data_IF_274383971706
#
_entry.id   IF_274383971706
#
_cell.length_a   1.000
_cell.length_b   1.000
_cell.length_c   1.000
_cell.angle_alpha   90.00
_cell.angle_beta   90.00
_cell.angle_gamma   90.00
#
_symmetry.space_group_name_H-M   'P 1'
#
loop_
_entity.id
_entity.type
_entity.pdbx_description
1 polymer ?
#
# COMPACT_ATOMS: atom_id res chain seq x y z
N UNK A 1 8.57 -22.22 34.73
CA UNK A 1 8.51 -21.82 32.76
C UNK A 1 7.58 -20.36 32.94
N UNK A 2 7.83 -19.18 32.36
CA UNK A 2 7.26 -18.57 32.16
C UNK A 2 5.81 -18.52 31.77
N UNK A 3 4.69 -18.42 32.24
CA UNK A 3 3.43 -18.50 31.54
C UNK A 3 3.20 -17.98 30.12
N UNK A 4 3.33 -18.23 29.33
CA UNK A 4 2.56 -17.57 27.48
C UNK A 4 1.46 -17.18 28.20
N UNK A 5 1.71 -15.56 27.90
CA UNK A 5 0.68 -14.22 28.34
C UNK A 5 -0.70 -15.04 27.71
N UNK A 6 -0.91 -15.83 26.43
CA UNK A 6 -1.99 -16.11 26.08
C UNK A 6 -3.08 -17.09 27.15
N UNK A 7 -2.10 -17.56 28.19
CA UNK A 7 -3.36 -18.15 29.17
C UNK A 7 -3.41 -17.61 30.56
N UNK A 8 -2.81 -16.61 30.55
CA UNK A 8 -3.32 -15.16 31.67
C UNK A 8 -4.35 -14.85 31.52
N UNK A 9 -4.63 -14.39 30.17
CA UNK A 9 -6.40 -14.16 29.41
C UNK A 9 -7.04 -15.37 29.49
N UNK A 10 -6.65 -15.95 29.06
CA UNK A 10 -7.67 -17.35 29.29
C UNK A 10 -7.95 -17.67 30.88
N UNK A 11 -6.74 -17.63 32.04
CA UNK A 11 -7.42 -17.79 33.00
C UNK A 11 -8.09 -16.48 33.67
N UNK A 12 -8.06 -15.49 32.97
CA UNK A 12 -8.89 -13.92 33.26
C UNK A 12 -10.49 -14.23 32.43
N UNK A 13 -10.82 -14.77 31.86
CA UNK A 13 -11.70 -15.41 30.75
C UNK A 13 -12.67 -16.14 32.03
N UNK A 14 -11.79 -17.35 32.12
CA UNK A 14 -12.55 -18.39 33.38
C UNK A 14 -12.89 -17.78 34.29
N UNK A 15 -12.26 -17.34 34.90
CA UNK A 15 -12.53 -16.54 36.74
C UNK A 15 -13.81 -15.09 36.04
N UNK A 16 -13.54 -15.07 34.98
CA UNK A 16 -15.31 -13.69 35.33
C UNK A 16 -16.29 -14.54 34.31
N UNK A 17 -16.01 -15.72 34.15
CA UNK A 17 -17.67 -16.28 33.68
C UNK A 17 -18.22 -16.96 35.20
N UNK A 18 -17.29 -17.13 35.90
CA UNK A 18 -18.23 -17.43 37.12
C UNK A 18 -18.20 -16.26 38.31
N UNK A 19 -17.37 -15.14 38.05
CA UNK A 19 -17.85 -13.78 39.41
C UNK A 19 -17.74 -12.75 38.77
N UNK A 20 -18.05 -12.31 37.60
CA UNK A 20 -17.84 -11.92 36.56
C UNK A 20 -16.59 -11.03 36.31
N UNK A 21 -15.98 -9.82 35.79
CA UNK A 21 -15.17 -8.86 35.55
C UNK A 21 -14.78 -8.02 37.39
N UNK A 22 -14.00 -9.09 37.50
CA UNK A 22 -12.76 -8.61 38.59
C UNK A 22 -12.03 -8.04 38.55
N UNK A 23 -11.67 -6.92 39.87
CA UNK A 23 -10.06 -5.75 39.22
C UNK A 23 -9.47 -6.99 38.61
N UNK A 24 -8.54 -8.24 38.86
CA UNK A 24 -7.38 -8.83 38.37
C UNK A 24 -7.92 -9.36 37.57
N UNK A 25 -9.17 -9.34 36.73
CA UNK A 25 -8.93 -10.00 35.68
C UNK A 25 -9.33 -8.93 34.41
N UNK A 26 -9.51 -7.32 34.90
CA UNK A 26 -9.62 -5.72 34.50
C UNK A 26 -8.12 -5.82 33.78
N UNK A 27 -7.07 -6.03 34.82
CA UNK A 27 -6.12 -5.88 35.32
C UNK A 27 -4.69 -6.57 34.69
N UNK A 28 -5.14 -8.19 33.70
CA UNK A 28 -4.96 -9.06 33.10
C UNK A 28 -4.69 -8.16 31.85
N UNK A 29 -5.73 -7.55 31.13
CA UNK A 29 -6.61 -6.75 30.06
C UNK A 29 -5.90 -5.66 29.48
N UNK A 30 -5.63 -4.71 30.97
CA UNK A 30 -4.36 -3.74 30.82
C UNK A 30 -3.34 -4.02 30.78
N UNK A 31 -2.40 -5.16 31.28
CA UNK A 31 -0.93 -5.51 30.90
C UNK A 31 -1.06 -5.81 29.66
N UNK A 32 -1.89 -7.05 29.25
CA UNK A 32 -1.73 -7.11 27.99
C UNK A 32 -1.47 -6.15 26.76
N UNK A 33 -2.22 -4.91 26.66
CA UNK A 33 -2.57 -3.92 26.32
C UNK A 33 -1.22 -2.99 26.36
N UNK A 34 -0.83 -2.94 27.82
CA UNK A 34 1.17 -1.96 27.96
C UNK A 34 2.30 -2.91 27.19
N UNK A 35 1.74 -4.72 27.06
CA UNK A 35 3.01 -5.06 26.40
C UNK A 35 2.89 -5.33 25.19
N UNK A 36 2.24 -4.30 24.16
CA UNK A 36 1.47 -3.86 22.90
C UNK A 36 1.02 -4.85 22.16
N UNK A 37 -0.07 -5.89 22.58
CA UNK A 37 -1.14 -6.61 22.20
C UNK A 37 -2.58 -5.47 21.53
N UNK A 38 -2.52 -5.70 20.26
CA UNK A 38 -3.85 -5.47 19.67
C UNK A 38 -4.98 -5.78 21.02
N UNK A 39 -5.89 -4.50 21.02
CA UNK A 39 -7.70 -5.01 21.11
C UNK A 39 -8.45 -6.44 20.64
N UNK A 40 -8.32 -6.47 18.92
CA UNK A 40 -8.29 -7.64 17.98
C UNK A 40 -7.54 -8.85 18.70
N UNK A 41 -6.24 -9.01 19.09
CA UNK A 41 -5.52 -9.92 19.46
C UNK A 41 -6.54 -10.27 20.76
N UNK A 42 -6.26 -9.15 21.94
CA UNK A 42 -7.10 -9.55 22.96
C UNK A 42 -8.72 -10.17 23.06
N UNK A 43 -9.52 -9.83 22.06
CA UNK A 43 -10.44 -10.36 21.80
C UNK A 43 -10.43 -11.82 21.36
N UNK A 44 -9.54 -11.68 20.67
CA UNK A 44 -9.43 -13.45 19.89
C UNK A 44 -9.07 -14.36 20.94
N UNK A 45 -8.44 -14.36 22.18
CA UNK A 45 -8.41 -14.74 22.88
C UNK A 45 -9.38 -14.93 23.64
N UNK A 46 -10.13 -13.55 24.37
CA UNK A 46 -11.01 -13.97 25.10
C UNK A 46 -12.23 -14.46 24.72
N UNK A 47 -12.47 -14.82 23.30
CA UNK A 47 -13.54 -14.98 22.44
C UNK A 47 -14.69 -14.11 22.97
N UNK A 48 -14.27 -12.31 22.39
CA UNK A 48 -15.64 -11.77 22.50
C UNK A 48 -15.10 -10.72 21.98
N UNK A 49 -15.69 -9.66 21.55
CA UNK A 49 -15.71 -8.88 20.98
C UNK A 49 -14.76 -7.67 20.54
N UNK A 50 -13.85 -7.17 19.57
CA UNK A 50 -13.03 -5.85 20.29
C UNK A 50 -13.50 -4.91 20.65
N UNK A 51 -14.78 -4.29 20.62
CA UNK A 51 -15.80 -3.71 21.56
C UNK A 51 -15.73 -3.83 22.89
N UNK A 52 -16.34 -4.97 22.93
CA UNK A 52 -15.86 -5.10 24.63
C UNK A 52 -14.82 -5.29 24.93
N UNK A 53 -14.15 -5.48 24.84
CA UNK A 53 -12.60 -5.81 25.08
C UNK A 53 -11.99 -3.54 25.06
N UNK A 54 -12.43 -3.07 24.36
CA UNK A 54 -12.35 -1.56 24.42
C UNK A 54 -13.03 -0.88 25.75
N UNK A 55 -14.24 -1.50 25.66
CA UNK A 55 -15.05 -1.16 27.08
C UNK A 55 -14.45 -1.63 28.77
N UNK A 56 -13.98 -2.73 28.54
CA UNK A 56 -13.03 -3.28 29.30
C UNK A 56 -11.44 -2.74 29.97
N UNK A 57 -11.12 -1.97 29.02
CA UNK A 57 -10.05 -1.32 28.67
C UNK A 57 -10.48 0.15 29.50
N UNK A 58 -11.37 0.80 29.14
CA UNK A 58 -11.88 1.77 29.76
C UNK A 58 -12.56 1.89 31.35
N UNK A 59 -12.70 0.60 31.77
CA UNK A 59 -13.03 0.17 33.44
C UNK A 59 -11.57 0.53 33.92
N UNK A 60 -11.65 1.42 34.51
CA UNK A 60 -10.50 1.41 35.99
C UNK A 60 -10.11 0.52 36.59
N UNK A 61 -9.58 -0.67 36.66
CA UNK A 61 -9.08 -1.69 37.49
C UNK A 61 -8.13 -0.78 39.11
N UNK A 62 -8.68 -1.50 39.89
CA UNK A 62 -7.73 -1.27 41.13
C UNK A 62 -6.21 -1.58 40.69
N UNK A 63 -5.24 -0.59 40.75
CA UNK A 63 -3.82 -0.16 40.65
C UNK A 63 -3.13 -1.46 41.90
N UNK A 64 -3.58 -1.41 42.69
CA UNK A 64 -2.74 -2.73 43.73
C UNK A 64 -2.93 -4.25 42.80
N UNK A 65 -3.72 -4.66 41.77
CA UNK A 65 -3.73 -5.72 41.07
C UNK A 65 -2.80 -5.30 39.78
N UNK A 66 -1.20 -5.62 40.02
CA UNK A 66 -0.46 -5.71 38.86
C UNK A 66 0.53 -7.00 38.30
N UNK A 67 -0.45 -6.96 37.09
CA UNK A 67 -0.63 -8.93 36.77
C UNK A 67 1.06 -8.57 35.82
N UNK A 68 2.00 -9.18 35.86
CA UNK A 68 3.32 -9.10 35.32
C UNK A 68 3.23 -10.52 34.17
N UNK A 69 4.35 -10.31 33.63
CA UNK A 69 4.77 -11.38 32.21
C UNK A 69 4.43 -11.69 30.70
N UNK A 70 3.28 -10.60 30.40
CA UNK A 70 3.05 -10.88 29.01
C UNK A 70 4.53 -10.63 28.14
N UNK A 71 4.35 -11.26 27.25
CA UNK A 71 5.78 -11.09 26.22
C UNK A 71 5.50 -9.40 25.39
N UNK A 72 6.24 -9.20 25.57
CA UNK A 72 6.68 -8.06 24.55
C UNK A 72 7.02 -8.20 22.87
N UNK A 73 5.76 -8.02 22.25
CA UNK A 73 5.05 -8.08 20.76
C UNK A 73 6.65 -7.28 19.85
N UNK A 74 6.81 -8.08 19.06
CA UNK A 74 8.38 -8.16 17.92
C UNK A 74 7.87 -6.64 17.46
N UNK A 75 8.41 -5.75 17.18
CA UNK A 75 8.35 -4.48 16.10
C UNK A 75 7.93 -4.76 15.15
N UNK A 76 6.70 -4.52 14.78
CA UNK A 76 6.25 -4.12 13.09
C UNK A 76 7.70 -3.80 12.39
N UNK A 77 7.81 -4.79 10.83
CA UNK A 77 8.66 -3.96 10.16
C UNK A 77 8.43 -3.09 9.61
N UNK A 78 8.99 -1.72 9.77
CA UNK A 78 8.25 -0.65 9.49
C UNK A 78 8.88 -0.16 7.61
N UNK A 79 7.49 0.14 6.97
CA UNK A 79 7.42 -0.06 5.70
C UNK A 79 9.13 1.25 5.20
N UNK A 80 9.77 1.40 4.44
CA UNK A 80 10.44 1.94 3.79
C UNK A 80 9.80 3.12 3.35
N UNK A 81 11.02 4.65 4.01
CA UNK A 81 11.02 5.75 3.66
C UNK A 81 10.65 6.23 2.38
N UNK A 82 9.41 7.04 1.78
CA UNK A 82 9.77 7.33 0.36
C UNK A 82 10.27 8.58 0.18
N UNK A 83 11.56 7.90 -0.64
CA UNK A 83 12.72 9.54 -0.89
C UNK A 83 11.51 10.42 -2.33
N UNK A 84 11.87 11.52 -1.57
CA UNK A 84 10.93 12.46 -2.65
C UNK A 84 12.12 12.58 -3.77
N UNK A 85 11.32 12.62 -4.62
CA UNK A 85 12.19 12.13 -6.36
C UNK A 85 12.02 14.08 -6.56
N UNK A 86 13.25 14.28 -6.63
CA UNK A 86 12.96 16.02 -7.26
C UNK A 86 13.12 15.71 -8.69
N UNK A 87 11.38 16.08 -9.43
CA UNK A 87 11.04 16.45 -10.44
C UNK A 87 11.40 17.77 -11.30
N UNK A 88 12.30 17.66 -11.79
CA UNK A 88 13.05 18.89 -12.52
C UNK A 88 11.94 19.83 -12.91
N UNK A 89 12.05 20.96 -12.80
CA UNK A 89 11.10 21.93 -12.79
C UNK A 89 10.79 22.37 -14.07
N UNK A 90 9.50 22.36 -15.17
CA UNK A 90 8.78 22.69 -16.13
C UNK A 90 9.06 23.26 -17.15
N UNK A 91 10.53 24.08 -17.15
CA UNK A 91 10.75 25.69 -17.99
C UNK A 91 11.69 24.39 -19.12
N UNK A 92 11.40 23.08 -19.29
CA UNK A 92 12.32 22.54 -20.57
C UNK A 92 11.08 22.39 -21.46
N UNK A 93 9.77 22.45 -21.81
CA UNK A 93 8.88 21.97 -22.57
C UNK A 93 8.37 23.37 -22.93
N UNK A 94 8.65 23.74 -24.49
CA UNK A 94 7.65 24.79 -25.12
C UNK A 94 6.14 24.53 -25.39
N UNK A 95 5.64 25.67 -25.15
CA UNK A 95 3.90 25.51 -25.48
C UNK A 95 3.86 24.72 -27.38
N UNK A 96 4.78 25.26 -28.07
CA UNK A 96 4.84 24.33 -29.26
C UNK A 96 4.89 23.10 -29.50
N UNK A 97 6.17 22.47 -28.74
CA UNK A 97 6.20 21.09 -28.35
C UNK A 97 5.03 20.66 -27.89
N UNK A 98 4.67 21.23 -26.91
CA UNK A 98 3.30 20.40 -26.79
C UNK A 98 2.10 20.49 -27.29
N UNK A 99 1.87 21.27 -27.88
CA UNK A 99 0.80 21.33 -29.71
C UNK A 99 1.23 20.26 -30.36
N UNK A 100 2.54 20.07 -31.03
CA UNK A 100 2.78 18.87 -31.65
C UNK A 100 2.75 17.56 -31.14
N UNK A 101 2.79 17.36 -29.95
CA UNK A 101 2.53 16.10 -29.37
C UNK A 101 0.94 15.55 -28.98
N UNK A 102 -0.24 17.06 -29.55
CA UNK A 102 -1.42 17.05 -29.39
C UNK A 102 -1.69 16.64 -30.43
N UNK A 103 -1.29 17.68 -31.54
CA UNK A 103 -1.29 16.63 -33.01
C UNK A 103 -1.19 15.21 -33.12
N UNK A 104 -0.09 14.92 -33.29
CA UNK A 104 0.61 13.34 -33.13
C UNK A 104 -0.50 12.45 -32.77
N UNK A 105 -0.82 12.96 -31.06
CA UNK A 105 -2.11 11.90 -30.38
C UNK A 105 -3.42 12.21 -31.13
N UNK A 106 -3.82 13.39 -31.94
CA UNK A 106 -4.92 13.24 -33.00
C UNK A 106 -5.03 12.25 -34.20
N UNK A 107 -3.93 12.48 -34.46
CA UNK A 107 -3.76 11.17 -36.08
C UNK A 107 -3.69 9.96 -35.01
N UNK A 108 -2.79 9.57 -33.71
CA UNK A 108 -2.46 8.25 -33.54
C UNK A 108 -3.98 7.49 -32.64
N UNK A 109 -4.86 8.77 -32.10
CA UNK A 109 -6.01 8.20 -32.33
C UNK A 109 -6.93 7.59 -32.95
N UNK A 110 -6.72 7.76 -34.56
CA UNK A 110 -7.28 6.85 -35.65
C UNK A 110 -6.41 5.54 -35.67
N UNK A 111 -5.56 5.12 -35.17
CA UNK A 111 -5.34 3.53 -35.59
C UNK A 111 -6.20 2.87 -34.86
N UNK A 112 -6.93 1.97 -36.12
CA UNK A 112 -7.47 0.99 -36.34
C UNK A 112 -6.53 -0.65 -36.05
N UNK A 113 -7.12 -1.49 -35.91
CA UNK A 113 -6.10 -2.75 -35.69
C UNK A 113 -5.93 -3.36 -37.17
N UNK A 114 -6.01 -3.51 -38.12
CA UNK A 114 -5.74 -3.56 -39.46
C UNK A 114 -4.54 -1.98 -40.14
N UNK A 115 -4.22 -1.08 -39.24
CA UNK A 115 -3.92 0.75 -39.26
C UNK A 115 -2.93 0.82 -40.08
N UNK A 116 -3.68 1.95 -41.58
CA UNK A 116 -2.73 2.84 -41.99
C UNK A 116 -1.13 3.06 -41.55
N UNK A 117 -0.26 2.90 -42.18
CA UNK A 117 1.30 2.92 -41.75
C UNK A 117 1.59 4.85 -41.27
N UNK A 118 0.53 5.43 -41.63
CA UNK A 118 0.87 7.15 -41.03
C UNK A 118 0.53 6.90 -39.64
N UNK A 119 -0.47 6.34 -39.78
CA UNK A 119 -1.76 6.66 -37.93
C UNK A 119 -0.23 5.52 -37.11
N UNK A 120 0.37 4.55 -37.49
CA UNK A 120 1.53 3.67 -36.45
C UNK A 120 2.35 4.44 -36.30
N UNK A 121 3.11 5.50 -37.54
CA UNK A 121 4.35 5.97 -37.27
C UNK A 121 4.30 7.13 -36.59
N UNK A 122 2.81 7.81 -36.86
CA UNK A 122 2.46 9.14 -35.93
C UNK A 122 2.06 8.56 -34.45
N UNK A 123 1.80 7.43 -33.76
CA UNK A 123 2.12 6.67 -32.57
C UNK A 123 3.15 6.34 -32.52
N UNK A 124 4.06 5.87 -32.62
CA UNK A 124 5.31 5.97 -32.54
C UNK A 124 6.36 6.65 -32.25
N UNK A 125 6.28 8.23 -32.89
CA UNK A 125 6.78 9.09 -33.12
C UNK A 125 6.38 10.01 -31.67
N UNK A 126 5.30 9.98 -30.89
CA UNK A 126 4.38 10.43 -30.32
C UNK A 126 5.17 9.70 -28.79
N UNK A 127 4.96 8.09 -28.98
CA UNK A 127 5.40 7.71 -27.53
C UNK A 127 6.51 7.82 -27.35
N UNK A 128 7.69 8.03 -28.74
CA UNK A 128 9.39 8.20 -28.07
C UNK A 128 9.57 9.24 -27.74
N UNK A 129 8.76 10.78 -28.57
CA UNK A 129 8.81 12.13 -27.71
C UNK A 129 8.62 12.13 -26.14
N UNK A 130 7.59 11.32 -25.77
CA UNK A 130 7.40 11.75 -24.53
C UNK A 130 7.86 11.04 -23.55
N UNK A 131 8.60 9.38 -23.94
CA UNK A 131 9.27 8.93 -23.78
C UNK A 131 10.84 10.12 -23.17
N UNK A 132 11.17 10.40 -24.09
CA UNK A 132 12.54 11.94 -24.40
C UNK A 132 11.91 12.40 -23.11
N UNK A 133 11.33 13.24 -23.34
CA UNK A 133 10.98 13.95 -22.38
C UNK A 133 10.66 13.60 -20.69
N UNK A 134 10.33 12.72 -20.90
CA UNK A 134 10.16 11.90 -19.39
C UNK A 134 11.46 11.31 -18.74
N UNK A 135 12.44 10.98 -19.80
CA UNK A 135 14.02 10.97 -19.45
C UNK A 135 14.78 12.47 -19.11
N UNK A 136 14.33 13.17 -20.02
CA UNK A 136 15.14 14.82 -19.19
C UNK A 136 14.43 15.28 -18.18
N UNK A 137 13.61 14.60 -17.51
CA UNK A 137 13.36 14.66 -16.10
C UNK A 137 11.43 15.68 -15.96
N UNK A 138 10.81 15.71 -17.50
CA UNK A 138 9.46 16.13 -17.15
C UNK A 138 8.84 14.96 -16.71
N UNK A 139 8.02 15.74 -15.65
CA UNK A 139 6.82 15.12 -14.63
C UNK A 139 5.73 14.31 -15.58
N UNK A 140 5.53 13.10 -15.94
CA UNK A 140 4.77 12.19 -16.50
C UNK A 140 3.38 13.06 -16.21
N UNK A 141 3.09 12.96 -15.05
CA UNK A 141 1.98 13.66 -14.49
C UNK A 141 1.45 14.90 -15.04
N UNK A 142 2.71 16.10 -15.63
CA UNK A 142 2.01 16.89 -15.88
C UNK A 142 2.30 17.44 -17.27
N UNK A 143 2.77 16.43 -18.52
CA UNK A 143 2.66 16.13 -19.64
C UNK A 143 0.99 15.46 -19.61
N UNK A 144 0.64 14.57 -19.18
CA UNK A 144 -0.38 14.25 -19.39
C UNK A 144 -1.35 15.74 -18.92
N UNK A 145 -1.33 16.12 -18.30
CA UNK A 145 -2.67 17.19 -17.96
C UNK A 145 -2.15 18.22 -19.21
N UNK A 146 -1.18 18.35 -19.83
CA UNK A 146 -1.36 19.42 -20.81
C UNK A 146 -1.62 18.64 -21.95
N UNK A 147 -1.47 16.83 -21.95
CA UNK A 147 -2.31 16.50 -23.53
C UNK A 147 -3.83 15.95 -23.31
N UNK A 148 -4.16 17.09 -22.35
CA UNK A 148 -5.75 15.91 -21.79
C UNK A 148 -5.55 15.02 -21.87
N UNK A 149 -4.49 14.40 -21.32
CA UNK A 149 -4.94 12.61 -21.01
C UNK A 149 -4.43 12.15 -19.58
N UNK A 150 -5.04 10.70 -19.22
CA UNK A 150 -4.86 10.63 -17.87
C UNK A 150 -3.36 10.03 -17.13
N UNK A 151 -2.86 9.89 -16.47
CA UNK A 151 -1.82 9.55 -15.91
C UNK A 151 -1.52 8.20 -16.77
N UNK A 152 -2.24 7.45 -16.07
CA UNK A 152 -2.21 6.11 -16.12
C UNK A 152 -2.37 5.80 -18.01
N UNK A 153 -3.23 6.18 -18.76
CA UNK A 153 -2.88 6.69 -20.29
C UNK A 153 -1.72 6.69 -20.85
N UNK A 154 -1.08 7.90 -20.13
CA UNK A 154 0.27 7.91 -20.44
C UNK A 154 1.36 7.10 -20.28
N UNK A 155 1.12 6.16 -19.29
CA UNK A 155 2.06 5.29 -18.71
C UNK A 155 1.89 3.85 -19.34
N UNK A 156 0.61 3.46 -19.36
CA UNK A 156 0.41 2.34 -20.48
C UNK A 156 0.55 2.57 -22.13
N UNK A 157 0.59 3.93 -22.77
CA UNK A 157 1.01 4.02 -23.91
C UNK A 157 2.88 3.65 -23.68
N UNK A 158 3.29 4.45 -22.89
CA UNK A 158 5.03 4.50 -22.49
C UNK A 158 4.96 2.40 -22.00
N UNK A 159 4.88 1.65 -21.64
CA UNK A 159 4.66 0.73 -21.68
C UNK A 159 4.06 -0.39 -23.06
N UNK A 160 3.31 0.06 -23.28
CA UNK A 160 2.65 -0.16 -24.76
C UNK A 160 3.94 -0.10 -25.90
N UNK A 161 4.87 0.38 -26.00
CA UNK A 161 6.07 0.86 -27.07
C UNK A 161 6.96 0.38 -26.50
N UNK A 162 6.97 -0.02 -25.38
CA UNK A 162 8.57 -0.71 -24.38
C UNK A 162 9.19 0.16 -23.90
N UNK A 163 8.96 1.53 -23.92
CA UNK A 163 9.58 2.79 -22.67
C UNK A 163 9.30 2.70 -21.37
N UNK A 164 8.65 1.89 -20.74
CA UNK A 164 8.90 1.58 -19.11
C UNK A 164 8.55 0.16 -18.69
N UNK A 165 8.67 -0.41 -17.88
CA UNK A 165 8.02 -1.91 -17.01
C UNK A 165 6.63 -2.02 -16.71
N UNK A 166 5.83 -3.03 -17.33
CA UNK A 166 4.81 -2.55 -15.87
C UNK A 166 5.01 -2.66 -14.52
N UNK A 167 4.13 -1.98 -13.99
CA UNK A 167 4.23 -2.03 -12.57
C UNK A 167 4.20 -3.18 -12.02
N UNK A 168 4.89 -3.49 -10.83
CA UNK A 168 5.00 -5.43 -9.82
C UNK A 168 3.95 -5.63 -9.52
N UNK A 169 2.64 -4.60 -9.60
CA UNK A 169 1.34 -4.96 -8.93
C UNK A 169 0.67 -5.67 -10.56
N UNK A 170 0.97 -5.36 -11.58
CA UNK A 170 0.57 -6.15 -12.58
C UNK A 170 1.38 -7.16 -13.89
N UNK A 171 2.92 -7.13 -13.33
CA UNK A 171 3.50 -8.43 -13.69
C UNK A 171 3.28 -9.30 -13.14
N UNK A 172 2.40 -9.97 -13.70
CA UNK A 172 2.25 -11.52 -13.40
C UNK A 172 3.60 -12.30 -12.50
N UNK A 173 3.95 -12.33 -11.89
CA UNK A 173 4.91 -13.96 -11.69
C UNK A 173 4.55 -14.84 -12.25
N UNK A 174 6.15 -14.59 -13.30
CA UNK A 174 6.66 -15.81 -14.09
C UNK A 174 6.71 -16.69 -13.29
N UNK A 175 5.64 -17.27 -12.25
CA UNK A 175 6.20 -18.40 -12.16
C UNK A 175 7.23 -19.88 -12.38
N UNK A 176 8.01 -19.92 -11.85
CA UNK A 176 8.93 -20.61 -12.77
C UNK A 176 8.97 -22.01 -13.56
N UNK A 177 8.92 -21.68 -14.89
CA UNK A 177 8.93 -22.76 -15.79
C UNK A 177 10.39 -23.54 -15.35
N UNK A 178 9.74 -24.72 -14.65
CA UNK A 178 9.98 -26.22 -14.39
C UNK A 178 11.48 -26.83 -15.35
N UNK A 179 12.20 -27.34 -14.55
CA UNK A 179 13.17 -28.41 -15.53
C UNK A 179 12.55 -29.48 -16.22
N UNK A 180 12.96 -29.73 -17.33
CA UNK A 180 13.12 -30.79 -18.28
C UNK A 180 13.87 -30.05 -19.59
N UNK A 181 14.95 -30.13 -20.06
CA UNK A 181 15.41 -31.33 -19.72
C UNK A 181 17.16 -31.55 -19.57
#
# INVERSE_FOLDING_TARGET
MPRKGKAILLDAREASGQYGWTDENLAAVHAARDAGWTLQEIADVLGCTREYVRQLYEKESDPTCEVTGFPEKPKRPQAPQRIPVNVLRRRLVSSGEIQELVDLQRVAKRRRSNGNPATVAAAEELWRRVNDLVNLGVSSTWLSQQMGLSSQTLNWGLVRYGYRDCPPSQSLKVTGGGQHD
#
